data_IF_056906655709
#
_entry.id   IF_056906655709
#
_cell.length_a   1.000
_cell.length_b   1.000
_cell.length_c   1.000
_cell.angle_alpha   90.00
_cell.angle_beta   90.00
_cell.angle_gamma   90.00
#
_symmetry.space_group_name_H-M   'P 1'
#
loop_
_entity.id
_entity.type
_entity.pdbx_description
1 polymer ?
#
# COMPACT_ATOMS: atom_id res chain seq x y z
N UNK A 1 28.47 25.95 -41.11
CA UNK A 1 27.75 26.51 -42.29
C UNK A 1 26.05 25.65 -42.37
N UNK A 2 25.35 25.78 -41.71
CA UNK A 2 23.61 26.17 -41.70
C UNK A 2 23.19 26.29 -40.68
N UNK A 3 22.19 27.37 -41.11
CA UNK A 3 21.67 28.59 -40.45
C UNK A 3 19.81 28.23 -40.59
N UNK A 4 19.75 28.59 -39.31
CA UNK A 4 17.87 28.84 -39.51
C UNK A 4 16.70 27.79 -39.63
N UNK A 5 16.05 27.99 -38.12
CA UNK A 5 14.81 28.96 -38.22
C UNK A 5 14.63 28.60 -37.04
N UNK A 6 13.73 30.02 -35.93
CA UNK A 6 12.64 30.17 -35.03
C UNK A 6 11.69 29.27 -35.09
N UNK A 7 11.24 28.68 -33.65
CA UNK A 7 9.55 28.84 -33.41
C UNK A 7 10.26 28.96 -32.15
N UNK A 8 10.05 30.34 -31.39
CA UNK A 8 9.80 30.80 -30.28
C UNK A 8 8.45 31.07 -30.24
N UNK A 9 7.66 29.90 -29.40
CA UNK A 9 6.36 30.21 -28.86
C UNK A 9 6.70 30.05 -27.15
N UNK A 10 6.61 31.99 -26.98
CA UNK A 10 6.92 32.21 -25.57
C UNK A 10 6.13 32.03 -24.84
N UNK A 11 6.61 30.64 -23.93
CA UNK A 11 5.98 30.45 -22.75
C UNK A 11 5.90 31.90 -21.89
N UNK A 12 4.17 31.83 -21.63
CA UNK A 12 4.05 33.12 -20.57
C UNK A 12 4.54 32.34 -19.02
N UNK A 13 5.81 33.16 -18.95
CA UNK A 13 5.78 32.83 -17.43
C UNK A 13 5.06 33.29 -16.57
N UNK A 14 4.15 31.92 -15.78
CA UNK A 14 3.34 32.53 -14.70
C UNK A 14 3.79 32.42 -12.91
N UNK A 15 3.54 33.36 -12.14
CA UNK A 15 4.67 33.77 -11.09
C UNK A 15 4.62 32.41 -10.23
N UNK A 16 5.51 32.15 -9.50
CA UNK A 16 5.88 30.70 -8.36
C UNK A 16 5.07 30.87 -7.13
N UNK A 17 4.06 30.98 -6.89
CA UNK A 17 3.41 30.59 -5.74
C UNK A 17 3.66 28.52 -5.49
N UNK A 18 4.50 28.48 -4.31
CA UNK A 18 4.42 26.97 -3.15
C UNK A 18 3.28 26.10 -4.18
N UNK A 19 4.11 25.46 -5.38
CA UNK A 19 3.00 24.81 -6.24
C UNK A 19 3.88 24.67 -7.56
N UNK A 20 4.09 23.57 -8.29
CA UNK A 20 5.09 23.32 -9.96
C UNK A 20 3.90 22.86 -10.57
N UNK A 21 4.10 23.63 -11.79
CA UNK A 21 3.56 23.59 -12.97
C UNK A 21 4.12 21.95 -13.94
N UNK A 22 3.38 21.21 -13.53
CA UNK A 22 3.91 20.03 -14.83
C UNK A 22 2.73 19.76 -15.73
N UNK A 23 3.50 19.71 -17.10
CA UNK A 23 2.52 19.49 -18.43
C UNK A 23 2.04 17.96 -18.75
N UNK A 24 0.44 17.85 -18.29
CA UNK A 24 0.28 16.73 -18.95
C UNK A 24 0.02 16.43 -20.42
N UNK A 25 0.66 15.15 -21.37
CA UNK A 25 0.27 15.25 -22.68
C UNK A 25 -0.91 14.27 -22.97
N UNK A 26 -2.13 15.03 -23.70
CA UNK A 26 -2.61 13.74 -23.91
C UNK A 26 -2.22 12.59 -25.18
N UNK A 27 -2.84 11.28 -25.24
CA UNK A 27 -2.35 10.15 -25.79
C UNK A 27 -2.10 11.21 -27.39
N UNK A 28 -2.84 11.49 -28.13
CA UNK A 28 -2.68 12.67 -28.96
C UNK A 28 -1.30 13.64 -29.08
N UNK A 29 -0.79 13.52 -28.21
CA UNK A 29 0.10 14.51 -28.14
C UNK A 29 -0.36 15.82 -28.06
N UNK A 30 -1.57 16.36 -28.55
CA UNK A 30 -1.79 17.46 -28.54
C UNK A 30 -2.74 18.59 -27.92
N UNK A 31 -2.53 18.30 -26.63
CA UNK A 31 -2.52 18.97 -25.22
C UNK A 31 -1.96 18.65 -24.28
N UNK A 32 -1.12 19.95 -23.85
CA UNK A 32 0.05 19.79 -22.85
C UNK A 32 -0.73 21.01 -21.47
N UNK A 33 -1.25 20.42 -20.71
CA UNK A 33 -2.12 21.11 -19.61
C UNK A 33 -1.36 21.29 -18.55
N UNK A 34 -0.68 22.81 -17.95
CA UNK A 34 -0.04 23.06 -17.33
C UNK A 34 -1.13 23.18 -15.57
N UNK A 35 -0.53 21.75 -14.79
CA UNK A 35 -1.25 21.68 -13.60
C UNK A 35 -0.67 22.06 -12.51
N UNK A 36 -0.93 22.43 -11.59
CA UNK A 36 -0.21 22.73 -9.98
C UNK A 36 0.03 21.40 -9.29
N UNK A 37 1.04 21.13 -8.60
CA UNK A 37 1.05 19.72 -8.06
C UNK A 37 1.28 20.20 -6.40
N UNK A 38 0.64 20.12 -5.91
CA UNK A 38 0.31 20.20 -4.22
C UNK A 38 -0.41 19.21 -3.37
N UNK A 39 -0.04 18.64 -2.08
CA UNK A 39 -0.11 17.71 -1.20
C UNK A 39 -0.99 16.28 -1.49
N UNK A 40 0.11 15.82 -2.60
CA UNK A 40 -0.14 14.56 -3.43
C UNK A 40 -1.00 15.06 -4.65
N UNK A 41 -2.23 16.08 -4.51
CA UNK A 41 -3.10 16.27 -5.40
C UNK A 41 -2.26 17.19 -6.50
N UNK A 42 -3.15 16.87 -7.70
CA UNK A 42 -3.02 17.66 -8.93
C UNK A 42 -4.41 18.44 -9.30
N UNK A 43 -4.11 20.07 -9.03
CA UNK A 43 -5.04 21.20 -8.84
C UNK A 43 -5.21 22.11 -10.24
N UNK A 44 -6.40 22.36 -10.65
CA UNK A 44 -6.60 22.90 -12.18
C UNK A 44 -7.67 23.62 -11.35
N UNK A 45 -7.51 24.99 -12.90
CA UNK A 45 -8.64 26.03 -12.49
C UNK A 45 -9.35 25.68 -13.31
N UNK A 46 -10.63 26.17 -13.04
CA UNK A 46 -11.77 26.18 -14.28
C UNK A 46 -11.08 26.40 -15.61
N UNK A 47 -10.61 26.97 -16.29
CA UNK A 47 -9.85 27.62 -17.29
C UNK A 47 -9.13 26.34 -17.60
N UNK A 48 -8.15 25.73 -17.14
CA UNK A 48 -7.35 25.00 -17.56
C UNK A 48 -8.25 23.72 -17.38
N UNK A 49 -9.70 23.23 -16.27
CA UNK A 49 -10.11 22.14 -17.06
C UNK A 49 -10.93 22.10 -18.45
N UNK A 50 -11.47 23.49 -18.94
CA UNK A 50 -12.20 23.72 -20.34
C UNK A 50 -11.04 23.55 -21.04
N UNK A 51 -9.43 23.84 -21.10
CA UNK A 51 -8.74 23.27 -22.09
C UNK A 51 -8.80 21.91 -22.16
N UNK A 52 -8.87 21.34 -21.36
CA UNK A 52 -8.10 19.80 -21.12
C UNK A 52 -9.24 18.52 -21.58
N UNK A 53 -10.91 19.36 -21.51
CA UNK A 53 -11.85 18.80 -21.61
C UNK A 53 -12.29 19.59 -22.95
N UNK A 54 -11.91 20.54 -23.38
CA UNK A 54 -12.27 20.50 -24.79
C UNK A 54 -14.22 21.33 -24.75
N UNK A 55 -14.69 22.19 -23.67
CA UNK A 55 -15.68 22.45 -23.22
C UNK A 55 -16.04 24.21 -22.67
N UNK A 56 -16.61 24.28 -22.18
CA UNK A 56 -17.10 25.74 -21.60
C UNK A 56 -16.95 25.95 -20.49
N UNK A 57 -16.58 27.38 -19.61
CA UNK A 57 -16.28 27.32 -18.39
C UNK A 57 -18.07 27.16 -17.70
N UNK A 58 -18.67 27.57 -18.55
CA UNK A 58 -20.83 27.66 -17.84
C UNK A 58 -20.61 25.89 -17.47
N UNK A 59 -19.89 24.84 -18.32
CA UNK A 59 -20.27 23.74 -18.46
C UNK A 59 -19.81 22.56 -17.19
N UNK A 60 -18.39 23.42 -16.98
CA UNK A 60 -17.29 23.30 -16.16
C UNK A 60 -17.98 23.59 -14.93
N UNK A 61 -18.51 24.75 -14.74
CA UNK A 61 -19.15 25.22 -13.10
C UNK A 61 -20.69 24.37 -12.74
N UNK A 62 -21.80 23.97 -14.37
CA UNK A 62 -22.40 23.12 -13.96
C UNK A 62 -22.19 21.89 -13.35
N UNK A 63 -21.43 21.11 -14.08
CA UNK A 63 -21.00 20.13 -13.36
C UNK A 63 -20.45 20.14 -11.93
N UNK A 64 -19.19 20.60 -11.34
CA UNK A 64 -19.15 21.54 -10.40
C UNK A 64 -20.06 21.79 -9.04
N UNK A 65 -21.12 22.16 -9.81
CA UNK A 65 -22.28 22.57 -8.72
C UNK A 65 -23.35 21.39 -8.45
N UNK A 66 -23.40 20.98 -9.31
CA UNK A 66 -24.13 19.19 -8.95
C UNK A 66 -23.32 18.65 -8.43
N UNK A 67 -21.93 18.21 -8.88
CA UNK A 67 -21.38 17.20 -7.96
C UNK A 67 -21.30 17.79 -6.45
N UNK A 68 -21.58 19.19 -5.60
CA UNK A 68 -21.41 19.42 -4.59
C UNK A 68 -23.14 19.30 -4.39
N UNK A 69 -24.36 19.66 -4.99
CA UNK A 69 -25.62 19.65 -4.26
C UNK A 69 -25.96 17.81 -4.57
N UNK A 70 -25.15 17.50 -4.67
CA UNK A 70 -25.55 15.75 -4.98
C UNK A 70 -24.73 15.66 -3.73
N UNK A 71 -24.21 15.91 -3.20
CA UNK A 71 -22.70 15.82 -2.08
C UNK A 71 -21.89 14.85 -2.36
N UNK A 72 -21.41 14.29 -3.25
CA UNK A 72 -20.41 13.77 -3.85
C UNK A 72 -19.30 14.07 -3.50
N UNK A 73 -18.95 15.50 -3.33
CA UNK A 73 -18.04 16.08 -2.71
C UNK A 73 -17.89 16.85 -2.11
N UNK A 74 -17.49 17.11 -0.79
CA UNK A 74 -17.16 18.36 0.07
C UNK A 74 -16.45 19.68 -0.52
N UNK A 75 -17.04 20.41 -0.66
CA UNK A 75 -16.28 22.09 -1.21
C UNK A 75 -14.92 21.78 -0.54
N UNK A 76 -15.02 21.81 0.75
CA UNK A 76 -14.55 22.66 1.72
C UNK A 76 -12.47 21.43 1.48
N UNK A 77 -12.80 20.08 1.13
CA UNK A 77 -11.84 19.34 0.63
C UNK A 77 -11.53 19.53 -0.44
N UNK A 78 -11.82 19.71 -1.35
CA UNK A 78 -11.43 20.06 -2.89
C UNK A 78 -11.37 21.06 -3.68
N UNK A 79 -11.41 22.34 -2.94
CA UNK A 79 -11.59 24.15 -3.99
C UNK A 79 -10.28 24.38 -2.80
N UNK A 80 -9.57 24.87 -3.88
CA UNK A 80 -8.23 26.08 -2.70
C UNK A 80 -8.21 26.97 -3.66
N UNK A 81 -8.12 28.43 -2.93
CA UNK A 81 -8.26 29.38 -3.49
C UNK A 81 -6.64 29.97 -3.98
N UNK A 82 -6.03 30.02 -4.98
CA UNK A 82 -4.33 30.52 -5.25
C UNK A 82 -4.79 32.14 -5.80
N UNK A 83 -3.74 32.90 -5.22
CA UNK A 83 -3.29 34.00 -6.11
C UNK A 83 -2.65 33.63 -7.34
N UNK A 84 -3.34 34.41 -8.23
CA UNK A 84 -2.62 34.33 -9.58
C UNK A 84 -2.30 35.91 -9.82
N UNK A 85 -1.20 36.37 -10.26
CA UNK A 85 -1.21 37.60 -10.99
C UNK A 85 -1.70 37.67 -12.59
N UNK A 86 -2.50 38.66 -12.78
CA UNK A 86 -2.59 38.66 -14.44
C UNK A 86 -1.85 39.62 -15.22
N UNK A 87 -1.79 39.32 -16.28
CA UNK A 87 -1.29 40.68 -17.16
C UNK A 87 -1.48 41.81 -16.68
N UNK A 88 -2.61 42.23 -16.08
CA UNK A 88 -2.25 43.75 -16.14
C UNK A 88 -1.81 44.20 -14.76
N UNK A 89 -1.04 43.06 -14.23
CA UNK A 89 -0.17 43.75 -12.84
C UNK A 89 -0.97 42.97 -11.59
N UNK A 90 -1.97 42.76 -11.58
CA UNK A 90 -3.10 42.42 -10.55
C UNK A 90 -3.16 41.18 -9.92
N UNK A 91 -2.85 40.67 -8.37
CA UNK A 91 -3.22 39.61 -7.77
C UNK A 91 -4.85 39.58 -7.56
N UNK A 92 -5.35 38.61 -8.16
CA UNK A 92 -6.31 37.25 -8.40
C UNK A 92 -6.64 36.34 -7.21
N UNK A 93 -7.49 36.43 -6.79
CA UNK A 93 -7.73 34.69 -6.08
C UNK A 93 -8.50 33.67 -6.43
N UNK A 94 -8.19 32.73 -7.51
CA UNK A 94 -8.69 31.64 -8.52
C UNK A 94 -9.13 30.45 -8.16
N UNK A 95 -10.20 29.94 -8.24
CA UNK A 95 -10.49 29.06 -7.54
C UNK A 95 -9.53 27.59 -8.19
N UNK A 96 -9.34 26.77 -7.89
CA UNK A 96 -8.68 25.78 -8.40
C UNK A 96 -9.52 24.15 -7.63
N UNK A 97 -9.39 23.20 -7.95
CA UNK A 97 -10.09 21.64 -7.60
C UNK A 97 -9.27 20.69 -8.23
N UNK A 98 -9.26 19.89 -7.30
CA UNK A 98 -8.42 18.73 -6.87
C UNK A 98 -8.60 17.52 -7.86
N UNK A 99 -8.23 16.87 -8.23
CA UNK A 99 -7.66 15.54 -9.02
C UNK A 99 -9.51 14.95 -8.55
N UNK A 100 -10.35 15.04 -7.45
CA UNK A 100 -11.37 14.76 -7.51
C UNK A 100 -11.87 15.09 -8.18
N UNK A 101 -12.17 16.51 -7.55
CA UNK A 101 -13.08 17.18 -8.43
C UNK A 101 -13.10 16.95 -9.84
N UNK A 102 -11.55 17.12 -10.85
CA UNK A 102 -11.49 17.15 -11.90
C UNK A 102 -12.01 15.72 -12.73
N UNK A 103 -12.01 14.96 -11.36
CA UNK A 103 -12.33 13.25 -12.66
C UNK A 103 -13.89 13.59 -12.49
N UNK A 104 -14.91 13.69 -11.28
CA UNK A 104 -15.49 13.55 -11.28
C UNK A 104 -16.90 14.67 -12.42
N UNK A 105 -16.26 15.91 -12.58
CA UNK A 105 -16.50 16.54 -13.65
C UNK A 105 -16.00 16.09 -15.39
N UNK A 106 -14.86 15.63 -15.45
CA UNK A 106 -14.29 14.15 -16.49
C UNK A 106 -14.85 13.34 -16.93
N UNK A 107 -15.91 12.63 -16.06
CA UNK A 107 -16.73 11.68 -15.97
C UNK A 107 -18.07 12.15 -17.31
N UNK A 108 -18.45 13.05 -16.19
CA UNK A 108 -19.77 14.25 -16.70
C UNK A 108 -19.90 15.05 -18.21
N UNK A 109 -19.11 15.22 -18.55
CA UNK A 109 -18.53 15.82 -19.78
C UNK A 109 -18.55 15.36 -21.11
N UNK A 110 -20.11 15.59 -22.05
CA UNK A 110 -19.98 15.53 -23.25
C UNK A 110 -18.92 16.20 -23.98
N UNK A 111 -17.86 15.38 -24.37
CA UNK A 111 -16.85 15.99 -25.19
C UNK A 111 -15.75 15.06 -26.12
N UNK A 112 -15.34 15.19 -27.08
CA UNK A 112 -14.13 14.51 -27.59
C UNK A 112 -13.45 13.75 -26.53
N UNK A 113 -12.64 15.15 -26.33
CA UNK A 113 -12.11 14.44 -25.02
C UNK A 113 -12.38 13.95 -23.47
N UNK A 114 -14.09 14.14 -22.89
CA UNK A 114 -14.95 13.44 -21.92
C UNK A 114 -14.95 12.26 -22.63
N UNK A 115 -14.78 11.65 -23.65
CA UNK A 115 -15.11 10.23 -24.42
C UNK A 115 -13.55 9.39 -24.23
N UNK A 116 -12.41 10.41 -24.65
CA UNK A 116 -11.25 9.51 -24.37
C UNK A 116 -10.88 9.44 -22.97
N UNK A 117 -11.35 10.28 -22.14
CA UNK A 117 -10.76 10.54 -20.59
C UNK A 117 -11.48 9.29 -19.89
N UNK A 118 -12.73 8.81 -20.63
CA UNK A 118 -13.49 7.88 -19.85
C UNK A 118 -13.34 6.78 -20.34
N UNK A 119 -12.77 6.62 -21.50
CA UNK A 119 -11.92 5.36 -22.38
C UNK A 119 -10.55 4.92 -21.77
N UNK A 120 -9.68 5.77 -21.50
CA UNK A 120 -8.76 5.66 -20.42
C UNK A 120 -9.05 5.36 -19.41
N UNK A 121 -9.84 6.16 -18.62
CA UNK A 121 -9.73 5.46 -17.05
C UNK A 121 -10.96 4.00 -17.28
N UNK A 122 -11.53 3.90 -17.98
CA UNK A 122 -12.00 2.54 -17.76
C UNK A 122 -11.39 0.97 -17.84
N UNK A 123 -10.21 1.60 -19.54
CA UNK A 123 -9.01 0.87 -19.41
C UNK A 123 -7.99 0.43 -18.49
N UNK A 124 -7.91 1.47 -17.80
CA UNK A 124 -7.01 1.60 -16.39
C UNK A 124 -7.60 1.09 -15.24
N UNK A 125 -8.51 1.45 -15.05
CA UNK A 125 -9.73 0.29 -14.00
C UNK A 125 -9.84 -1.10 -14.60
N UNK A 126 -9.71 -1.48 -16.16
CA UNK A 126 -9.59 -2.82 -16.05
C UNK A 126 -8.42 -3.35 -15.59
N UNK A 127 -7.29 -2.68 -16.43
CA UNK A 127 -6.02 -3.04 -16.19
C UNK A 127 -5.72 -3.68 -14.49
N UNK A 128 -6.38 -2.89 -13.87
CA UNK A 128 -6.02 -3.52 -12.32
C UNK A 128 -7.17 -4.49 -12.19
N UNK A 129 -8.30 -4.57 -12.37
CA UNK A 129 -9.02 -5.51 -11.85
C UNK A 129 -8.68 -6.71 -12.91
N UNK A 130 -7.75 -6.32 -14.08
CA UNK A 130 -7.38 -8.13 -14.67
C UNK A 130 -5.81 -8.72 -14.09
N UNK A 131 -5.20 -7.89 -13.92
CA UNK A 131 -3.40 -7.82 -13.58
C UNK A 131 -3.47 -7.38 -12.15
N UNK A 132 -4.04 -6.39 -11.36
CA UNK A 132 -3.88 -6.88 -9.70
C UNK A 132 -2.93 -5.08 -9.57
N UNK A 133 -2.82 -4.54 -10.77
CA UNK A 133 -1.85 -2.98 -11.12
C UNK A 133 -1.87 -2.38 -11.93
N UNK A 134 -1.94 -0.99 -11.88
CA UNK A 134 -1.69 -0.02 -13.31
C UNK A 134 0.08 0.63 -13.47
N UNK A 135 0.60 0.85 -13.95
CA UNK A 135 1.68 1.13 -13.92
C UNK A 135 1.92 2.44 -15.43
N UNK A 136 2.29 3.53 -14.90
CA UNK A 136 2.84 4.47 -16.26
C UNK A 136 4.58 4.20 -16.45
N UNK A 137 4.75 3.37 -17.44
CA UNK A 137 6.36 2.93 -17.69
C UNK A 137 6.93 4.28 -18.28
N UNK A 138 6.66 5.20 -18.92
CA UNK A 138 7.10 6.07 -19.34
C UNK A 138 7.84 7.11 -18.51
N UNK A 139 6.45 7.53 -17.65
CA UNK A 139 7.06 8.25 -16.03
C UNK A 139 7.94 8.02 -15.69
N UNK A 140 8.05 6.25 -15.19
CA UNK A 140 8.84 5.41 -14.41
C UNK A 140 10.57 5.52 -14.91
N UNK A 141 10.72 5.70 -16.51
CA UNK A 141 11.79 4.96 -17.03
C UNK A 141 12.25 6.74 -17.08
N UNK A 142 11.40 7.77 -17.04
CA UNK A 142 11.85 9.53 -17.13
C UNK A 142 11.78 9.80 -15.84
N UNK A 143 12.64 9.67 -14.85
CA UNK A 143 12.16 10.32 -13.60
C UNK A 143 12.54 11.91 -13.89
N UNK A 144 11.59 12.75 -13.01
CA UNK A 144 11.67 13.75 -12.75
C UNK A 144 12.91 14.40 -12.22
N UNK A 145 13.62 15.40 -13.09
CA UNK A 145 14.93 16.12 -13.28
C UNK A 145 14.89 16.93 -11.72
N UNK A 146 15.87 16.84 -11.56
CA UNK A 146 16.69 17.09 -9.97
C UNK A 146 15.73 18.25 -9.56
N UNK A 147 15.18 18.99 -8.55
CA UNK A 147 14.28 20.12 -8.31
C UNK A 147 12.25 19.75 -8.77
N UNK A 148 12.26 18.88 -9.28
CA UNK A 148 10.78 18.55 -9.73
C UNK A 148 9.91 18.79 -8.26
N UNK A 149 8.45 18.98 -8.45
CA UNK A 149 7.69 18.90 -7.12
C UNK A 149 6.92 17.22 -7.04
N UNK A 150 6.95 16.83 -8.41
CA UNK A 150 6.73 15.55 -8.37
C UNK A 150 7.18 14.47 -7.84
N UNK A 151 6.49 13.92 -6.80
CA UNK A 151 7.71 12.80 -6.18
C UNK A 151 8.33 11.74 -6.88
N UNK A 152 9.37 11.06 -7.08
CA UNK A 152 9.69 9.81 -7.73
C UNK A 152 9.24 8.86 -6.96
N UNK A 153 8.25 7.91 -7.80
CA UNK A 153 7.73 6.72 -6.26
C UNK A 153 8.34 5.21 -6.87
N UNK A 154 9.72 5.48 -7.68
CA UNK A 154 9.78 4.21 -8.03
C UNK A 154 10.92 3.41 -7.11
N UNK A 155 11.29 4.31 -5.97
CA UNK A 155 11.90 3.07 -4.77
C UNK A 155 10.39 2.65 -4.14
N UNK A 156 9.89 3.51 -3.59
CA UNK A 156 8.45 2.97 -3.08
C UNK A 156 8.02 1.76 -3.94
N UNK A 157 7.69 2.19 -5.18
CA UNK A 157 7.37 0.17 -6.00
C UNK A 157 8.32 -0.74 -6.11
N UNK A 158 9.80 -0.15 -6.38
CA UNK A 158 10.69 -1.60 -6.07
C UNK A 158 10.42 -2.14 -4.22
N UNK A 159 9.94 -1.24 -3.60
CA UNK A 159 9.97 -1.99 -2.34
C UNK A 159 8.57 -2.80 -1.92
N UNK A 160 7.56 -2.13 -2.85
CA UNK A 160 6.28 -2.75 -2.87
C UNK A 160 6.28 -4.40 -3.45
N UNK A 161 7.32 -4.03 -4.85
CA UNK A 161 7.45 -5.35 -5.30
C UNK A 161 8.44 -6.48 -4.56
N UNK A 162 9.75 -6.03 -3.90
CA UNK A 162 10.20 -6.61 -2.92
C UNK A 162 9.38 -7.33 -1.99
N UNK A 163 8.08 -6.66 -1.23
CA UNK A 163 7.49 -7.12 -0.27
C UNK A 163 6.67 -8.31 -0.76
N UNK A 164 6.17 -8.05 -2.02
CA UNK A 164 4.71 -8.69 -2.66
C UNK A 164 5.97 -10.40 -2.76
N UNK A 165 7.52 -10.28 -3.52
CA UNK A 165 7.98 -11.60 -3.93
C UNK A 165 8.80 -12.33 -2.38
N UNK A 166 8.62 -11.31 -1.43
CA UNK A 166 9.37 -12.13 -0.65
C UNK A 166 7.85 -12.50 0.80
N UNK A 167 6.75 -12.41 -0.08
CA UNK A 167 5.46 -12.93 0.49
C UNK A 167 5.35 -14.38 0.50
N UNK A 168 5.49 -14.99 1.79
CA UNK A 168 6.00 -16.81 1.49
C UNK A 168 4.93 -17.65 0.92
N UNK A 169 4.17 -17.00 0.39
CA UNK A 169 3.36 -17.31 -0.91
C UNK A 169 4.29 -17.33 -2.15
N UNK A 170 4.56 -16.55 -2.13
CA UNK A 170 5.01 -16.27 -3.61
C UNK A 170 6.45 -16.47 -3.66
N UNK A 171 7.60 -16.54 -2.57
CA UNK A 171 8.84 -17.02 -2.28
C UNK A 171 8.27 -18.61 -2.15
N UNK A 172 7.36 -19.04 -2.16
CA UNK A 172 6.85 -20.83 -2.41
C UNK A 172 6.80 -21.23 -3.10
N UNK A 173 5.98 -20.32 -3.66
CA UNK A 173 5.62 -20.90 -5.60
C UNK A 173 6.73 -21.04 -6.40
N UNK A 174 7.63 -19.71 -6.10
CA UNK A 174 9.05 -19.71 -7.33
C UNK A 174 10.04 -20.24 -7.10
N UNK A 175 10.24 -20.58 -5.46
CA UNK A 175 11.21 -21.47 -4.72
C UNK A 175 10.52 -23.19 -5.17
N UNK A 176 9.57 -23.48 -5.33
CA UNK A 176 9.04 -24.51 -5.65
C UNK A 176 8.95 -24.39 -7.36
N UNK A 177 8.64 -24.08 -8.16
CA UNK A 177 9.08 -23.95 -9.76
C UNK A 177 10.40 -23.76 -10.07
N UNK A 178 11.63 -23.49 -9.21
CA UNK A 178 13.27 -23.53 -9.36
C UNK A 178 13.69 -25.24 -9.19
N UNK A 179 13.18 -25.13 -7.52
CA UNK A 179 13.63 -26.47 -7.39
C UNK A 179 12.48 -27.74 -7.84
N UNK A 180 11.71 -27.66 -8.95
CA UNK A 180 10.95 -28.42 -9.20
C UNK A 180 12.01 -29.19 -10.41
N UNK A 181 12.64 -27.89 -10.72
CA UNK A 181 13.88 -28.52 -11.89
C UNK A 181 15.18 -29.37 -10.94
N UNK A 182 14.44 -29.80 -10.08
CA UNK A 182 15.83 -30.83 -9.29
C UNK A 182 15.78 -31.95 -9.75
N UNK A 183 16.59 -33.16 -9.79
CA UNK A 183 16.47 -34.68 -10.51
C UNK A 183 15.88 -35.19 -9.58
N UNK A 184 15.67 -34.64 -7.94
CA UNK A 184 15.32 -35.62 -7.01
C UNK A 184 14.12 -35.16 -6.36
N UNK A 185 13.63 -34.03 -7.07
CA UNK A 185 12.67 -33.37 -6.18
C UNK A 185 11.52 -34.36 -6.57
N UNK A 186 10.82 -34.10 -5.39
CA UNK A 186 9.10 -35.01 -5.22
C UNK A 186 8.13 -34.41 -4.32
N UNK A 187 7.26 -33.60 -5.23
CA UNK A 187 5.98 -33.03 -4.18
C UNK A 187 5.91 -33.97 -3.24
N UNK A 188 5.21 -33.37 -1.79
CA UNK A 188 4.80 -33.72 -0.38
C UNK A 188 5.46 -34.91 -0.03
N UNK A 189 6.99 -34.89 0.16
CA UNK A 189 7.57 -36.10 0.70
C UNK A 189 8.11 -35.54 1.82
N UNK A 190 8.77 -36.33 2.79
CA UNK A 190 9.40 -35.94 4.30
C UNK A 190 10.70 -35.03 4.03
N UNK A 191 11.38 -35.60 2.65
CA UNK A 191 12.91 -35.14 2.34
C UNK A 191 12.31 -33.40 1.64
N UNK A 192 11.48 -33.63 0.61
CA UNK A 192 11.10 -32.03 0.05
C UNK A 192 10.75 -31.39 1.14
N UNK A 193 9.61 -31.58 2.37
CA UNK A 193 9.12 -30.50 3.32
C UNK A 193 10.47 -29.89 4.50
N UNK A 194 11.29 -31.01 4.50
CA UNK A 194 12.81 -31.10 5.06
C UNK A 194 13.29 -29.59 4.73
N UNK A 195 13.71 -29.91 3.79
CA UNK A 195 14.59 -29.15 2.31
C UNK A 195 14.30 -28.12 2.44
N UNK A 196 12.59 -27.53 2.45
CA UNK A 196 11.91 -26.26 2.62
C UNK A 196 12.16 -25.58 3.86
N UNK A 197 11.61 -26.43 4.90
CA UNK A 197 12.35 -25.61 6.53
C UNK A 197 13.30 -25.36 6.71
N UNK A 198 14.67 -25.94 6.19
CA UNK A 198 15.66 -25.61 6.09
C UNK A 198 16.14 -24.54 5.27
N UNK A 199 15.80 -24.41 4.01
CA UNK A 199 15.68 -23.27 3.54
C UNK A 199 15.44 -22.07 4.19
N UNK A 200 14.06 -22.16 4.97
CA UNK A 200 13.59 -21.25 5.29
C UNK A 200 14.28 -20.73 6.74
N UNK A 201 14.24 -21.50 7.74
CA UNK A 201 15.50 -21.16 8.84
C UNK A 201 16.79 -20.34 8.02
N UNK A 202 17.25 -20.91 7.28
CA UNK A 202 18.74 -20.45 6.43
C UNK A 202 18.28 -18.70 6.46
N UNK A 203 16.90 -18.18 5.77
CA UNK A 203 17.06 -17.42 5.55
C UNK A 203 16.77 -16.50 6.81
N UNK A 204 15.54 -17.11 7.36
CA UNK A 204 15.63 -16.34 9.15
C UNK A 204 16.83 -15.49 9.93
N UNK A 205 17.83 -16.66 9.88
CA UNK A 205 18.52 -16.94 10.90
C UNK A 205 19.39 -15.68 9.79
N UNK A 206 19.64 -15.67 8.29
CA UNK A 206 20.56 -14.47 8.04
C UNK A 206 20.14 -13.09 8.00
N UNK A 207 18.54 -12.74 8.26
CA UNK A 207 18.36 -11.64 8.48
C UNK A 207 18.23 -11.43 10.36
N UNK A 208 17.94 -12.10 11.07
CA UNK A 208 17.53 -11.88 12.60
C UNK A 208 18.78 -12.64 13.16
N UNK A 209 19.44 -13.47 12.82
CA UNK A 209 20.37 -14.45 13.78
C UNK A 209 19.85 -15.62 14.81
N UNK A 210 18.29 -15.47 13.81
CA UNK A 210 17.60 -16.48 14.76
C UNK A 210 17.00 -17.37 13.76
N UNK A 211 16.31 -18.74 14.32
CA UNK A 211 15.88 -19.33 13.47
C UNK A 211 14.29 -19.03 13.35
N UNK A 212 13.46 -19.54 13.07
CA UNK A 212 12.03 -19.11 12.94
C UNK A 212 11.23 -19.84 14.14
N UNK A 213 11.26 -20.81 14.75
CA UNK A 213 11.05 -21.28 15.96
C UNK A 213 12.11 -20.55 17.27
N UNK A 214 13.27 -19.98 16.80
CA UNK A 214 13.78 -19.70 17.98
C UNK A 214 13.21 -18.04 18.46
N UNK A 215 13.01 -17.42 17.28
CA UNK A 215 12.64 -16.44 16.92
C UNK A 215 11.17 -15.90 17.98
N UNK A 216 9.82 -16.86 17.39
CA UNK A 216 8.70 -17.18 18.47
C UNK A 216 9.23 -17.14 19.96
N UNK A 217 10.23 -18.17 19.98
CA UNK A 217 10.05 -18.55 21.43
C UNK A 217 10.40 -17.16 21.95
N UNK A 218 11.48 -16.76 21.40
CA UNK A 218 11.91 -15.30 22.20
C UNK A 218 11.01 -14.07 22.15
N UNK A 219 10.33 -14.06 21.48
CA UNK A 219 9.47 -12.66 20.61
C UNK A 219 7.95 -12.92 21.66
N UNK A 220 7.09 -14.48 21.42
CA UNK A 220 5.60 -14.27 21.25
C UNK A 220 5.71 -13.92 23.14
N UNK A 221 5.49 -13.26 23.67
CA UNK A 221 4.76 -12.53 24.84
C UNK A 221 3.05 -11.89 24.94
N UNK A 222 2.90 -13.15 25.86
CA UNK A 222 0.96 -12.92 25.77
C UNK A 222 0.66 -11.28 26.59
N UNK A 223 1.95 -11.35 27.23
CA UNK A 223 2.01 -9.13 28.19
C UNK A 223 1.46 -7.87 27.00
N UNK A 224 2.28 -8.30 26.30
CA UNK A 224 2.91 -7.31 24.85
C UNK A 224 1.45 -6.89 24.46
N UNK A 225 1.22 -5.45 23.90
CA UNK A 225 -0.14 -5.44 22.38
C UNK A 225 0.24 -6.76 21.52
N UNK A 226 -0.80 -7.18 20.50
CA UNK A 226 -0.72 -8.17 20.23
C UNK A 226 -0.12 -9.58 19.94
N UNK A 227 0.84 -9.66 21.44
CA UNK A 227 1.26 -11.11 21.25
C UNK A 227 2.80 -10.23 21.33
N UNK A 228 3.09 -9.53 20.31
CA UNK A 228 4.27 -8.99 20.44
C UNK A 228 4.83 -9.44 18.79
N UNK A 229 3.39 -9.77 18.34
CA UNK A 229 3.48 -9.43 16.77
C UNK A 229 3.56 -7.94 15.85
N UNK A 230 4.60 -8.36 14.58
CA UNK A 230 4.60 -6.41 13.97
C UNK A 230 3.58 -6.78 12.86
N UNK A 231 3.19 -7.37 12.39
CA UNK A 231 2.75 -8.48 11.15
C UNK A 231 1.53 -9.67 11.94
N UNK A 232 0.43 -9.49 10.49
CA UNK A 232 -0.64 -10.18 11.06
C UNK A 232 -1.66 -10.34 9.95
N UNK A 233 -2.41 -11.45 9.64
CA UNK A 233 -3.07 -11.46 8.73
C UNK A 233 -4.83 -10.66 9.62
N UNK A 234 -4.97 -9.26 8.66
CA UNK A 234 -6.05 -7.98 9.17
C UNK A 234 -7.22 -8.92 9.60
N UNK A 235 -7.33 -7.92 10.65
CA UNK A 235 -7.70 -7.95 11.98
C UNK A 235 -7.36 -8.44 12.85
N UNK A 236 -8.01 -9.07 14.41
CA UNK A 236 -7.59 -9.55 15.75
C UNK A 236 -6.44 -10.92 15.15
N UNK A 237 -5.65 -10.95 15.64
CA UNK A 237 -4.70 -12.01 16.26
C UNK A 237 -5.42 -13.17 16.46
N UNK A 238 -4.81 -14.48 15.36
CA UNK A 238 -5.42 -15.35 15.65
C UNK A 238 -4.37 -16.35 16.34
N UNK A 239 -4.83 -17.61 16.60
CA UNK A 239 -4.06 -18.75 16.82
C UNK A 239 -3.03 -19.22 15.65
N UNK A 240 -3.16 -19.24 14.51
CA UNK A 240 -2.71 -19.45 13.56
C UNK A 240 -1.37 -18.50 13.34
N UNK A 241 -1.31 -17.26 13.47
CA UNK A 241 -0.87 -16.24 13.14
C UNK A 241 0.40 -16.30 14.50
N UNK A 242 0.26 -16.82 15.77
CA UNK A 242 1.42 -16.92 16.25
C UNK A 242 2.74 -17.66 16.21
N UNK A 243 1.99 -18.65 15.22
CA UNK A 243 2.79 -19.65 14.99
C UNK A 243 4.22 -19.24 13.81
N UNK A 244 3.73 -18.16 13.37
CA UNK A 244 4.47 -17.63 11.99
C UNK A 244 5.67 -16.63 12.59
N UNK A 245 6.71 -17.27 12.20
CA UNK A 245 8.44 -16.70 12.47
C UNK A 245 8.20 -15.46 11.81
N UNK A 246 7.96 -14.82 10.66
CA UNK A 246 7.78 -13.76 9.47
C UNK A 246 6.83 -12.76 10.74
N UNK A 247 5.29 -13.09 11.38
CA UNK A 247 5.01 -12.13 12.23
C UNK A 247 5.51 -11.43 13.22
N UNK A 248 6.82 -12.02 13.69
CA UNK A 248 7.63 -11.35 14.80
C UNK A 248 8.51 -10.13 14.42
N UNK A 249 8.91 -10.83 13.04
CA UNK A 249 10.40 -9.47 12.11
C UNK A 249 10.17 -8.30 12.57
N UNK A 250 10.55 -6.87 12.77
CA UNK A 250 10.64 -6.07 12.59
C UNK A 250 10.75 -5.60 11.34
N UNK A 251 10.83 -4.14 11.31
CA UNK A 251 10.65 -3.44 10.20
C UNK A 251 11.96 -3.59 8.97
N UNK A 252 12.92 -3.55 10.31
CA UNK A 252 14.99 -3.50 9.57
C UNK A 252 14.64 -5.11 9.40
N UNK A 253 14.44 -5.80 9.73
CA UNK A 253 14.42 -7.67 9.84
C UNK A 253 13.61 -7.89 8.50
N UNK A 254 12.71 -7.61 8.24
CA UNK A 254 11.56 -7.77 7.26
C UNK A 254 12.47 -7.17 5.72
N UNK A 255 12.83 -6.12 5.62
CA UNK A 255 13.74 -5.80 4.74
C UNK A 255 14.48 -6.42 4.00
N UNK A 256 15.74 -6.60 5.58
CA UNK A 256 16.89 -7.60 5.37
C UNK A 256 16.04 -9.14 4.60
N UNK A 257 15.37 -9.59 5.19
CA UNK A 257 14.52 -11.24 4.98
C UNK A 257 14.50 -10.79 3.17
N UNK A 258 13.35 -9.53 2.91
CA UNK A 258 13.31 -9.80 1.58
C UNK A 258 14.07 -9.57 0.62
N UNK A 259 15.35 -8.53 0.93
CA UNK A 259 16.14 -8.61 -0.19
C UNK A 259 17.09 -9.73 0.24
N UNK A 260 17.25 -10.20 0.97
CA UNK A 260 18.22 -12.03 0.56
C UNK A 260 17.00 -12.74 -0.41
N UNK A 261 15.54 -12.98 0.22
CA UNK A 261 14.93 -13.77 -0.48
C UNK A 261 14.75 -13.42 -2.02
N UNK A 262 14.77 -11.56 -2.70
CA UNK A 262 14.76 -11.74 -4.02
C UNK A 262 16.42 -12.37 -4.86
N UNK A 263 17.09 -11.76 -3.80
CA UNK A 263 18.71 -12.18 -4.23
C UNK A 263 18.89 -13.44 -4.61
N UNK A 264 18.48 -14.18 -4.02
CA UNK A 264 18.78 -15.90 -3.41
C UNK A 264 17.86 -16.52 -4.93
N UNK A 265 16.59 -15.54 -5.16
CA UNK A 265 15.64 -16.21 -6.05
C UNK A 265 15.80 -15.68 -7.37
N UNK A 266 16.89 -15.05 -7.77
CA UNK A 266 17.01 -14.03 -8.56
C UNK A 266 18.37 -15.16 -8.57
N UNK A 267 19.20 -15.26 -8.45
CA UNK A 267 20.34 -16.47 -8.30
C UNK A 267 20.14 -17.60 -9.05
N UNK A 268 18.82 -17.77 -7.92
CA UNK A 268 18.99 -19.72 -8.30
C UNK A 268 17.93 -19.97 -9.54
N UNK A 269 16.98 -18.47 -10.49
CA UNK A 269 16.79 -18.73 -11.28
C UNK A 269 17.33 -18.73 -12.73
N UNK A 270 18.70 -18.19 -12.37
CA UNK A 270 20.12 -17.87 -13.04
C UNK A 270 20.45 -19.45 -13.58
N UNK A 271 20.84 -19.88 -12.17
CA UNK A 271 21.17 -21.61 -12.14
C UNK A 271 20.46 -22.61 -12.85
N UNK A 272 19.47 -22.47 -12.66
CA UNK A 272 18.41 -23.44 -13.22
C UNK A 272 18.45 -22.84 -14.52
N UNK A 273 18.04 -21.65 -15.32
CA UNK A 273 18.19 -21.70 -16.77
C UNK A 273 19.28 -22.28 -17.16
N UNK A 274 20.65 -22.50 -16.45
CA UNK A 274 22.03 -22.72 -17.31
C UNK A 274 22.54 -24.42 -16.91
N UNK A 275 20.91 -24.74 -17.17
CA UNK A 275 21.01 -26.39 -17.22
C UNK A 275 21.58 -27.59 -16.80
N UNK A 276 22.18 -27.09 -15.35
CA UNK A 276 22.82 -28.14 -14.68
C UNK A 276 21.83 -28.71 -14.36
N UNK A 277 21.85 -30.36 -14.07
CA UNK A 277 20.96 -31.29 -13.44
C UNK A 277 21.75 -31.07 -11.82
N UNK A 278 20.75 -29.94 -10.96
CA UNK A 278 20.61 -29.85 -9.71
C UNK A 278 20.40 -31.10 -8.64
N UNK A 279 20.15 -31.21 -7.79
CA UNK A 279 19.71 -31.63 -6.41
C UNK A 279 19.39 -30.96 -5.72
N UNK A 280 18.96 -31.29 -4.85
CA UNK A 280 18.26 -30.62 -3.64
C UNK A 280 19.38 -30.25 -2.68
N UNK A 281 20.17 -31.40 -1.98
CA UNK A 281 21.12 -30.97 -1.50
C UNK A 281 22.02 -29.59 -2.23
N UNK A 282 22.22 -30.19 -3.51
CA UNK A 282 23.57 -29.13 -3.95
C UNK A 282 22.88 -27.04 -3.84
N UNK A 283 21.26 -27.33 -3.42
CA UNK A 283 20.81 -26.11 -3.35
C UNK A 283 20.59 -25.61 -1.66
N UNK A 284 20.99 -26.58 -0.62
CA UNK A 284 21.42 -25.89 0.48
C UNK A 284 22.86 -25.78 0.59
N UNK A 285 23.82 -25.88 0.00
CA UNK A 285 25.10 -25.93 -0.10
C UNK A 285 25.43 -24.83 -0.91
N UNK A 286 24.68 -24.36 -1.96
CA UNK A 286 24.21 -22.85 -3.02
C UNK A 286 24.05 -21.93 -2.07
N UNK A 287 22.83 -22.12 -0.98
CA UNK A 287 22.64 -21.24 -0.56
C UNK A 287 23.36 -20.49 0.51
N UNK A 288 24.00 -21.84 1.35
CA UNK A 288 25.45 -21.22 2.32
C UNK A 288 26.05 -20.81 1.83
N UNK A 289 26.70 -20.74 0.53
CA UNK A 289 27.87 -19.87 -0.39
C UNK A 289 27.22 -18.80 -0.66
N UNK A 290 26.18 -18.16 -0.80
CA UNK A 290 25.53 -17.33 -1.26
C UNK A 290 25.57 -16.63 -0.45
N UNK A 291 25.22 -17.15 1.27
CA UNK A 291 24.60 -15.81 2.15
C UNK A 291 26.21 -15.74 2.31
N UNK A 292 27.07 -16.91 2.73
CA UNK A 292 28.51 -16.16 2.84
C UNK A 292 29.26 -15.31 1.83
N UNK A 293 28.77 -15.31 0.90
CA UNK A 293 29.40 -14.72 -0.46
C UNK A 293 29.05 -13.31 0.22
N UNK A 294 28.08 -12.65 0.24
CA UNK A 294 27.13 -11.66 0.32
C UNK A 294 27.62 -11.22 2.13
N UNK A 295 28.30 -11.31 2.70
CA UNK A 295 28.99 -10.89 3.99
C UNK A 295 27.75 -11.48 5.07
N UNK A 296 26.59 -12.53 4.70
CA UNK A 296 25.72 -12.79 5.91
C UNK A 296 26.05 -13.82 6.59
N UNK A 297 25.17 -14.24 7.74
CA UNK A 297 24.98 -15.03 8.98
C UNK A 297 24.58 -16.49 8.11
N UNK A 298 25.49 -17.31 8.08
CA UNK A 298 24.81 -18.74 7.66
C UNK A 298 24.62 -19.58 9.30
N UNK A 299 23.26 -20.26 9.05
CA UNK A 299 23.21 -20.99 9.95
C UNK A 299 23.84 -22.10 10.04
N UNK A 300 24.66 -22.38 11.36
CA UNK A 300 25.98 -23.49 11.61
C UNK A 300 25.14 -24.96 11.56
N UNK A 301 23.83 -24.89 12.59
CA UNK A 301 23.43 -26.03 12.50
C UNK A 301 21.28 -26.05 12.69
N UNK A 302 21.08 -26.49 13.15
CA UNK A 302 20.00 -26.93 13.06
C UNK A 302 19.03 -25.65 13.82
N UNK A 303 19.67 -25.20 14.78
CA UNK A 303 19.45 -24.29 15.69
C UNK A 303 18.95 -25.03 17.33
N UNK A 304 18.35 -24.06 18.28
CA UNK A 304 18.47 -24.53 19.63
C UNK A 304 17.12 -24.80 20.11
N UNK A 305 16.56 -24.68 19.02
CA UNK A 305 14.69 -25.04 19.62
C UNK A 305 13.98 -25.12 18.31
N UNK A 306 13.36 -26.65 19.11
CA UNK A 306 12.51 -26.91 17.91
C UNK A 306 11.04 -27.03 17.56
N UNK A 307 10.57 -26.49 16.33
CA UNK A 307 9.52 -26.25 15.70
C UNK A 307 8.11 -26.52 16.47
N UNK A 308 8.36 -27.99 16.99
CA UNK A 308 7.44 -28.52 18.03
C UNK A 308 7.14 -27.91 19.59
N UNK A 309 8.39 -27.57 19.96
CA UNK A 309 8.24 -26.43 21.17
C UNK A 309 8.25 -25.16 20.95
N UNK A 310 8.71 -24.21 19.93
CA UNK A 310 8.46 -23.21 19.94
C UNK A 310 6.62 -22.90 19.39
N UNK A 311 6.26 -23.59 18.43
CA UNK A 311 4.58 -23.63 18.38
C UNK A 311 3.77 -23.96 19.40
N UNK A 312 4.43 -24.90 20.40
CA UNK A 312 3.93 -24.99 21.88
C UNK A 312 3.34 -24.04 22.61
N UNK A 313 4.74 -23.49 22.48
CA UNK A 313 4.71 -22.43 23.49
C UNK A 313 4.31 -20.99 22.93
N UNK A 314 4.66 -20.97 21.90
CA UNK A 314 3.12 -19.32 20.91
C UNK A 314 1.55 -19.66 21.47
N UNK A 315 1.26 -21.34 21.39
CA UNK A 315 -0.09 -21.42 21.51
C UNK A 315 -0.68 -21.00 23.15
N UNK A 316 0.34 -21.97 23.61
CA UNK A 316 0.32 -21.26 25.16
C UNK A 316 -0.18 -20.02 26.02
N UNK A 317 0.93 -19.31 25.10
CA UNK A 317 1.31 -17.90 25.44
C UNK A 317 -0.23 -16.85 24.34
N UNK A 318 -1.16 -18.03 23.58
CA UNK A 318 -2.23 -17.04 22.69
C UNK A 318 -2.95 -17.42 23.68
N UNK A 319 -3.51 -18.77 24.39
CA UNK A 319 -4.16 -18.93 25.54
C UNK A 319 -4.71 -17.84 26.59
N UNK A 320 -3.15 -17.62 27.02
CA UNK A 320 -3.29 -16.50 28.46
C UNK A 320 -3.79 -15.00 27.67
N UNK A 321 -3.18 -14.95 26.49
CA UNK A 321 -3.27 -13.33 25.69
C UNK A 321 -4.97 -13.35 25.40
N UNK A 322 -5.71 -14.80 24.52
CA UNK A 322 -6.90 -14.43 24.38
C UNK A 322 -7.67 -14.37 25.47
N UNK A 323 -7.68 -14.73 26.54
CA UNK A 323 -8.25 -14.48 28.30
C UNK A 323 -8.18 -13.38 28.44
N UNK A 324 -7.01 -12.72 28.50
CA UNK A 324 -6.84 -11.10 28.54
C UNK A 324 -7.96 -10.76 28.15
N UNK A 325 -7.57 -10.84 27.01
CA UNK A 325 -8.60 -10.27 25.88
C UNK A 325 -10.06 -10.00 25.72
N UNK A 326 -10.17 -11.30 26.15
CA UNK A 326 -11.57 -11.60 26.11
C UNK A 326 -11.92 -10.57 27.53
N UNK A 327 -11.31 -10.56 28.84
CA UNK A 327 -11.88 -10.00 30.22
C UNK A 327 -11.73 -8.17 29.45
N UNK A 328 -11.06 -7.95 28.67
CA UNK A 328 -10.86 -6.63 28.34
C UNK A 328 -12.34 -6.08 27.87
N UNK A 329 -12.38 -6.79 26.61
CA UNK A 329 -13.70 -6.53 25.87
C UNK A 329 -15.25 -6.69 26.95
N UNK A 330 -15.32 -7.60 27.55
CA UNK A 330 -16.59 -7.78 29.01
C UNK A 330 -16.30 -6.49 29.35
N UNK A 331 -15.26 -6.04 30.03
CA UNK A 331 -15.16 -4.72 30.80
C UNK A 331 -15.50 -3.81 29.94
N UNK A 332 -14.66 -3.26 28.79
CA UNK A 332 -15.45 -2.47 28.22
C UNK A 332 -16.65 -2.46 27.49
N UNK A 333 -17.10 -3.08 27.16
CA UNK A 333 -18.92 -3.84 26.73
C UNK A 333 -19.66 -3.11 28.18
N UNK A 334 -19.53 -3.68 29.52
CA UNK A 334 -20.18 -3.30 30.72
C UNK A 334 -20.01 -1.75 30.80
N UNK A 335 -18.80 -1.21 30.47
CA UNK A 335 -18.78 0.35 30.78
C UNK A 335 -19.71 0.85 29.63
N UNK A 336 -19.31 0.73 28.43
CA UNK A 336 -20.50 0.94 27.26
C UNK A 336 -21.66 0.52 27.35
N UNK A 337 -22.57 -0.20 28.16
CA UNK A 337 -23.50 -0.56 28.14
C UNK A 337 -24.07 0.67 29.81
N UNK A 338 -23.54 0.64 30.45
CA UNK A 338 -23.60 1.31 31.97
C UNK A 338 -23.14 2.73 31.36
N UNK A 339 -22.85 3.04 30.27
CA UNK A 339 -22.87 4.69 30.21
C UNK A 339 -23.97 4.73 29.13
N UNK A 340 -24.58 3.88 28.35
CA UNK A 340 -26.11 3.75 27.43
C UNK A 340 -27.11 3.80 28.68
N UNK A 341 -26.94 2.76 29.30
CA UNK A 341 -28.17 2.85 30.96
C UNK A 341 -28.20 4.37 31.31
N UNK A 342 -26.76 4.84 31.66
CA UNK A 342 -27.58 6.38 32.07
C UNK A 342 -27.29 7.76 30.97
N UNK A 343 -27.12 7.48 29.91
CA UNK A 343 -27.73 8.05 28.96
C UNK A 343 -29.23 8.14 28.98
N UNK A 344 -29.68 6.94 28.71
CA UNK A 344 -30.82 6.54 28.97
C UNK A 344 -32.33 7.05 29.81
N UNK A 345 -31.54 7.01 31.10
CA UNK A 345 -31.84 7.39 32.45
C UNK A 345 -32.08 8.63 32.63
N UNK A 346 -31.17 9.90 31.63
CA UNK A 346 -31.05 11.44 31.64
C UNK A 346 -31.94 11.52 30.89
N UNK A 347 -32.81 10.79 30.08
CA UNK A 347 -33.18 11.12 29.02
C UNK A 347 -35.21 10.81 29.39
N UNK A 348 -35.49 9.98 30.32
CA UNK A 348 -36.41 9.63 31.41
C UNK A 348 -36.83 10.94 31.12
N UNK A 349 -38.56 11.41 31.10
CA UNK A 349 -38.88 12.46 31.39
C UNK A 349 -39.49 12.21 32.92
N UNK A 350 -39.59 13.45 34.36
CA UNK A 350 -39.79 13.13 35.59
C UNK A 350 -41.33 12.80 35.13
N UNK A 351 -41.69 11.39 36.22
CA UNK A 351 -42.93 11.43 36.10
C UNK A 351 -43.74 12.02 37.25
N UNK A 352 -44.50 13.44 36.78
CA UNK A 352 -45.14 14.13 37.42
C UNK A 352 -46.55 13.32 38.17
N UNK A 353 -46.10 13.40 39.21
CA UNK A 353 -47.16 12.55 40.27
C UNK A 353 -48.47 13.46 40.55
N UNK A 354 -49.26 13.28 39.16
CA UNK A 354 -51.05 13.81 39.41
C UNK A 354 -51.20 13.48 40.85
N UNK A 355 -52.42 14.28 41.90
CA UNK A 355 -52.77 13.59 42.90
C UNK A 355 -54.40 13.37 42.73
N UNK A 356 -54.31 12.52 42.73
CA UNK A 356 -55.54 11.56 43.14
C UNK A 356 -56.46 12.08 43.58
N UNK A 357 -57.48 12.98 42.93
CA UNK A 357 -58.99 13.62 42.75
C UNK A 357 -60.19 12.73 42.53
N UNK A 358 -60.15 11.93 43.60
CA UNK A 358 -61.51 10.67 43.90
C UNK A 358 -62.91 11.89 44.37
N UNK A 359 -62.93 12.44 43.49
CA UNK A 359 -64.67 12.50 43.15
C UNK A 359 -65.70 11.73 43.38
N UNK A 360 -66.33 11.04 44.66
CA UNK A 360 -67.72 10.49 44.71
C UNK A 360 -68.89 11.31 44.77
N UNK A 361 -69.45 10.96 44.22
CA UNK A 361 -71.23 11.32 44.10
C UNK A 361 -71.74 9.89 43.59
#
# INVERSE_FOLDING_TARGET
MIDQTDDDHSVSEIPSGRGEILFYQTEDGGTRVACRFEDESVWLSQALMVELFQTSKQNISLHLKNVFDEGELDPDRVVKDYLTTAADGKAYRVKHYNLDAVIAVGYRIRSRRGTHFRQWATETLREYLVKGFVMDDARLKNPPVAGAAVPDYFDELLQRIRDIRASERRMYLRVREIFAMAADYEPSTVATTRFFQTIQNKLHFAATGMTAPELIRSRADHQLPNMGLTNWKSGEVRKGDVTIGKNYLNGQEIDELNRIVVMWLDYADDQARRRKQVFMSDWEEKLDAFLAFNDRRVLPDAGKVTRKAADAFASHEYEAFAERRRLFKETEGERAAMQALEQLARELPEQHDEPDDGSET
#
